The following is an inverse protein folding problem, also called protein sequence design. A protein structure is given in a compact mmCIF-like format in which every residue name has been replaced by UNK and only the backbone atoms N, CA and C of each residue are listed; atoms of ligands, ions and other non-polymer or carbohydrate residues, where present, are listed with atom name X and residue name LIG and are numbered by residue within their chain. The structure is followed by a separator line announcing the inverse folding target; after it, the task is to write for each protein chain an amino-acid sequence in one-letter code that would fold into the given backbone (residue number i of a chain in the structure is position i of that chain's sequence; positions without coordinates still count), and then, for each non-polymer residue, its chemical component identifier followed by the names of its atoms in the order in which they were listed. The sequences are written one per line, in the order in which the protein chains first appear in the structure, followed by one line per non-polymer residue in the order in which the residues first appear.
data_IF_645693108813
#
_entry.id   IF_645693108813
#
_cell.length_a   1.000
_cell.length_b   1.000
_cell.length_c   1.000
_cell.angle_alpha   90.00
_cell.angle_beta   90.00
_cell.angle_gamma   90.00
#
_symmetry.space_group_name_H-M   'P 1'
#
loop_
_entity.id
_entity.type
_entity.pdbx_description
1 polymer ?
#
# COMPACT_ATOMS: atom_id res chain seq x y z
N UNK A 1 12.85 7.15 -10.28
CA UNK A 1 12.32 8.10 -9.18
C UNK A 1 11.35 8.07 -8.59
N UNK A 2 11.60 8.48 -6.98
CA UNK A 2 11.10 8.25 -6.27
C UNK A 2 9.99 8.73 -5.63
N UNK A 3 8.90 8.14 -5.03
CA UNK A 3 7.38 8.94 -4.73
C UNK A 3 7.65 10.01 -4.36
N UNK A 4 7.03 10.84 -4.34
CA UNK A 4 7.29 12.36 -3.54
C UNK A 4 5.77 12.10 -2.31
N UNK A 5 6.38 12.78 -1.41
CA UNK A 5 5.33 12.60 -0.08
C UNK A 5 3.81 13.51 -0.69
N UNK A 6 3.11 13.23 -0.43
CA UNK A 6 1.79 14.05 -0.03
C UNK A 6 0.27 13.48 -0.02
N UNK A 7 -0.76 13.91 -0.75
CA UNK A 7 -1.85 13.14 -0.54
C UNK A 7 -2.11 12.60 -2.02
N UNK A 8 -2.69 11.37 -1.84
CA UNK A 8 -2.97 10.52 -3.02
C UNK A 8 -4.50 9.91 -2.75
N UNK A 9 -4.54 9.54 -4.10
CA UNK A 9 -5.75 7.85 -4.44
C UNK A 9 -4.64 7.07 -4.32
N UNK A 10 -5.10 5.68 -3.82
CA UNK A 10 -3.47 4.35 -4.31
C UNK A 10 -4.83 3.82 -5.04
N UNK A 11 -4.14 3.41 -5.99
CA UNK A 11 -5.29 2.32 -7.10
C UNK A 11 -4.40 1.26 -7.65
N UNK A 12 -5.00 0.56 -7.47
CA UNK A 12 -4.17 -1.31 -7.45
C UNK A 12 -4.11 -1.10 -9.53
N UNK A 13 -3.02 -2.07 -9.30
CA UNK A 13 -3.02 -2.06 -11.15
C UNK A 13 -2.99 -3.43 -11.53
N UNK A 14 -3.68 -4.27 -11.94
CA UNK A 14 -3.86 -5.79 -12.04
C UNK A 14 -2.60 -6.14 -12.69
N UNK A 15 -2.68 -7.11 -12.96
CA UNK A 15 -1.50 -8.02 -13.75
C UNK A 15 -1.37 -7.93 -15.31
N UNK A 16 -0.44 -7.53 -16.05
CA UNK A 16 -0.26 -7.39 -17.38
C UNK A 16 -1.41 -5.83 -18.19
N UNK A 17 -1.63 -5.63 -17.30
CA UNK A 17 -2.29 -4.28 -17.12
C UNK A 17 -1.48 -2.94 -17.34
N UNK A 18 -1.54 -2.14 -18.11
CA UNK A 18 -0.36 -0.47 -17.98
C UNK A 18 -1.63 0.38 -17.89
N UNK A 19 -1.55 1.65 -17.21
CA UNK A 19 -2.25 2.83 -17.23
C UNK A 19 -1.67 3.32 -18.62
N UNK A 20 -2.83 4.51 -19.29
CA UNK A 20 -3.66 4.78 -18.82
C UNK A 20 -5.10 3.43 -18.85
N UNK A 21 -5.65 3.38 -18.07
CA UNK A 21 -7.06 2.96 -18.04
C UNK A 21 -7.85 3.25 -16.94
N UNK A 22 -9.53 3.36 -17.52
CA UNK A 22 -10.47 4.05 -16.63
C UNK A 22 -11.10 3.14 -15.30
N UNK A 23 -11.40 3.40 -14.47
CA UNK A 23 -11.89 2.47 -13.06
C UNK A 23 -10.72 2.06 -12.83
N UNK A 24 -10.79 0.93 -12.23
CA UNK A 24 -9.77 0.07 -10.97
C UNK A 24 -10.49 0.40 -9.55
N UNK A 25 -9.58 -0.82 -8.80
CA UNK A 25 -9.96 -0.96 -7.52
C UNK A 25 -9.04 0.10 -6.50
N UNK A 26 -9.84 1.03 -5.65
CA UNK A 26 -8.74 1.77 -4.90
C UNK A 26 -9.08 1.39 -3.31
N UNK A 27 -7.43 1.61 -2.78
CA UNK A 27 -7.12 1.09 -1.04
C UNK A 27 -8.50 2.06 -0.57
N UNK A 28 -9.11 1.32 0.56
CA UNK A 28 -10.14 2.04 1.41
C UNK A 28 -10.29 1.23 2.29
N UNK A 29 -10.05 1.81 4.06
CA UNK A 29 -10.18 1.61 5.09
C UNK A 29 -11.87 1.58 5.56
N UNK A 30 -12.36 0.32 6.61
CA UNK A 30 -13.79 0.78 6.86
C UNK A 30 -14.06 1.15 8.03
N UNK A 31 -12.88 0.05 9.03
CA UNK A 31 -13.09 0.54 10.87
C UNK A 31 -11.70 0.32 11.28
N UNK A 32 -11.46 0.61 12.27
CA UNK A 32 -9.97 0.28 12.83
C UNK A 32 -9.83 -1.27 13.45
N UNK A 33 -8.65 -1.21 12.71
CA UNK A 33 -8.31 -2.85 13.16
C UNK A 33 -8.92 -4.05 12.07
N UNK A 34 -9.50 -3.80 10.71
CA UNK A 34 -9.60 -4.24 10.00
C UNK A 34 -9.14 -4.16 8.59
N UNK A 35 -8.91 -5.23 7.84
CA UNK A 35 -8.43 -5.41 6.24
C UNK A 35 -8.75 -4.19 5.62
N UNK A 36 -7.46 -3.20 4.78
CA UNK A 36 -7.71 -2.44 3.94
C UNK A 36 -8.27 -3.35 2.77
N UNK A 37 -9.37 -2.64 1.97
CA UNK A 37 -9.96 -3.21 0.76
C UNK A 37 -9.69 -2.58 -0.40
N UNK A 38 -10.00 -3.34 -1.39
CA UNK A 38 -9.24 -2.66 -2.72
C UNK A 38 -11.19 -2.27 -3.15
N UNK A 39 -11.72 -1.65 -3.27
CA UNK A 39 -13.20 -1.15 -3.91
C UNK A 39 -13.03 -0.10 -4.98
N UNK A 40 -13.89 -0.47 -6.29
CA UNK A 40 -14.04 -0.04 -7.27
C UNK A 40 -14.79 1.41 -6.55
N UNK A 41 -14.85 3.07 -7.53
CA UNK A 41 -15.30 4.33 -6.91
C UNK A 41 -16.65 4.28 -7.23
N UNK A 42 -17.83 4.21 -6.40
CA UNK A 42 -19.12 4.44 -6.93
C UNK A 42 -19.58 5.63 -6.58
N UNK A 43 -20.79 6.13 -7.28
CA UNK A 43 -21.79 7.25 -6.86
C UNK A 43 -21.44 8.20 -5.72
N UNK A 44 -21.50 6.79 -4.54
CA UNK A 44 -22.34 7.04 -3.43
C UNK A 44 -20.75 7.22 -2.83
N UNK A 45 -19.39 6.10 -3.35
CA UNK A 45 -18.11 6.29 -2.52
C UNK A 45 -17.14 6.94 -3.26
N UNK A 46 -16.52 8.19 -3.03
CA UNK A 46 -15.06 8.56 -3.58
C UNK A 46 -14.13 8.10 -3.35
N UNK A 47 -12.92 7.93 -3.89
CA UNK A 47 -11.88 6.85 -3.47
C UNK A 47 -10.93 7.67 -2.44
N UNK A 48 -11.18 6.88 -1.30
CA UNK A 48 -10.65 7.28 -0.07
C UNK A 48 -8.90 8.36 -0.71
N UNK A 49 -8.82 9.00 0.51
CA UNK A 49 -7.53 9.69 0.16
C UNK A 49 -6.56 9.70 1.09
N UNK A 50 -4.87 9.33 0.97
CA UNK A 50 -4.09 9.10 1.69
C UNK A 50 -3.15 9.68 1.96
N UNK A 51 -1.99 10.07 3.13
CA UNK A 51 -1.32 10.76 3.07
C UNK A 51 0.38 10.00 2.92
N UNK A 52 0.90 10.25 2.43
CA UNK A 52 2.19 9.33 1.82
C UNK A 52 3.24 10.51 2.25
N UNK A 53 4.15 10.06 3.52
CA UNK A 53 5.12 10.05 4.35
C UNK A 53 6.29 9.25 4.26
N UNK A 54 7.68 9.77 4.12
CA UNK A 54 9.13 9.56 4.74
C UNK A 54 9.46 9.66 6.27
N UNK A 55 9.85 8.11 6.85
CA UNK A 55 9.82 8.40 8.23
C UNK A 55 11.92 8.71 8.66
N UNK A 56 11.99 8.69 9.78
CA UNK A 56 13.31 9.09 9.48
C UNK A 56 14.71 8.10 8.94
N UNK A 57 13.98 7.13 8.83
CA UNK A 57 15.10 5.87 7.77
C UNK A 57 14.86 6.12 6.34
N UNK A 58 14.04 6.62 6.47
CA UNK A 58 13.82 7.24 4.46
C UNK A 58 12.77 6.01 4.40
N UNK A 59 11.69 4.91 4.80
CA UNK A 59 10.94 4.27 4.15
C UNK A 59 9.74 4.81 4.64
N UNK A 60 8.79 4.60 3.71
CA UNK A 60 7.84 5.20 3.26
C UNK A 60 6.18 4.93 4.55
N UNK A 61 5.74 5.70 5.01
CA UNK A 61 4.10 5.41 5.95
C UNK A 61 3.19 6.07 4.84
N UNK A 62 2.27 5.15 5.01
CA UNK A 62 0.86 5.26 4.50
C UNK A 62 -0.53 5.71 5.52
N UNK A 63 -0.69 7.08 5.34
CA UNK A 63 -1.68 6.86 6.87
C UNK A 63 -3.54 7.87 5.97
N UNK A 64 -4.11 7.96 7.13
CA UNK A 64 -5.37 9.10 6.99
C UNK A 64 -4.18 9.85 6.72
N UNK A 65 -5.11 11.53 5.87
CA UNK A 65 -4.26 12.73 5.84
C UNK A 65 -4.55 13.41 7.46
N UNK A 66 -3.59 13.89 8.03
CA UNK A 66 -3.93 14.81 9.14
C UNK A 66 -4.44 16.00 8.93
N UNK A 67 -4.99 16.02 10.28
CA UNK A 67 -5.73 16.97 11.09
C UNK A 67 -4.94 18.57 11.34
N UNK A 68 -4.81 19.38 10.88
CA UNK A 68 -4.22 20.11 11.42
C UNK A 68 -5.22 20.95 12.05
N UNK A 69 -5.31 20.63 13.77
CA UNK A 69 -5.87 21.02 14.72
C UNK A 69 -4.95 22.38 15.55
N UNK A 70 -5.24 23.47 15.91
CA UNK A 70 -4.84 24.77 16.45
C UNK A 70 -4.79 24.42 17.65
N UNK A 71 -4.79 23.72 18.50
CA UNK A 71 -4.62 23.19 19.75
C UNK A 71 -3.54 21.91 19.82
N UNK A 72 -2.46 22.79 20.45
CA UNK A 72 -1.06 22.54 20.51
C UNK A 72 -1.16 21.57 22.03
N UNK A 73 -0.84 20.36 21.76
CA UNK A 73 -0.03 19.40 22.86
C UNK A 73 -0.26 17.71 22.71
N UNK A 74 -0.76 17.41 22.08
CA UNK A 74 -0.83 15.90 21.73
C UNK A 74 -1.83 16.04 20.40
N UNK A 75 -0.48 16.08 19.07
CA UNK A 75 -1.10 15.74 17.20
C UNK A 75 -2.00 14.36 18.08
N UNK A 76 -2.70 14.13 16.69
CA UNK A 76 -3.92 13.06 17.08
C UNK A 76 -3.23 11.83 16.22
N UNK A 77 -3.89 11.09 17.21
CA UNK A 77 -2.65 9.69 16.58
C UNK A 77 -3.03 9.27 14.78
N UNK A 78 -2.32 8.94 14.28
CA UNK A 78 -3.40 8.94 12.58
C UNK A 78 -3.58 7.12 12.69
N UNK A 79 -4.22 7.30 12.02
CA UNK A 79 -4.39 5.86 11.49
C UNK A 79 -3.76 5.68 9.95
N UNK A 80 -3.32 4.30 10.34
CA UNK A 80 -2.26 4.12 8.71
C UNK A 80 -2.65 2.70 8.59
N UNK A 81 -1.69 2.45 7.17
CA UNK A 81 -1.82 0.55 6.80
C UNK A 81 -0.64 0.10 7.64
N UNK A 82 -0.79 -1.26 8.09
CA UNK A 82 -0.32 -2.23 8.98
C UNK A 82 -0.15 -3.07 8.81
N UNK A 83 0.29 -4.00 9.34
CA UNK A 83 0.66 -5.19 9.34
C UNK A 83 0.25 -6.06 9.88
N UNK A 84 -0.43 -7.15 9.89
CA UNK A 84 -1.31 -8.00 10.52
C UNK A 84 -0.33 -9.08 11.02
N UNK A 85 0.18 -9.64 11.92
CA UNK A 85 0.68 -10.63 12.25
C UNK A 85 1.06 -11.56 10.79
N UNK A 86 2.35 -11.97 10.73
CA UNK A 86 2.55 -13.40 9.95
C UNK A 86 2.18 -14.72 10.17
N UNK A 87 1.59 -14.81 11.46
CA UNK A 87 1.33 -16.13 11.89
C UNK A 87 -0.37 -16.23 11.08
N UNK A 88 -0.81 -14.59 10.53
CA UNK A 88 -2.27 -15.29 10.12
C UNK A 88 -1.59 -15.76 8.87
N UNK A 89 -2.74 -16.58 8.05
CA UNK A 89 -2.85 -17.46 6.46
C UNK A 89 -2.66 -17.02 5.48
N UNK A 90 -1.36 -17.45 4.75
CA UNK A 90 -0.84 -17.43 3.19
C UNK A 90 -0.75 -15.82 2.20
N UNK A 91 0.18 -16.27 1.81
CA UNK A 91 1.47 -16.06 1.80
C UNK A 91 1.96 -14.79 2.12
N UNK A 92 2.08 -14.33 3.78
CA UNK A 92 1.71 -12.81 4.48
C UNK A 92 0.43 -12.36 5.26
N UNK A 93 0.60 -12.04 6.36
CA UNK A 93 -0.99 -11.58 6.72
C UNK A 93 -1.42 -10.12 5.99
N UNK A 94 -2.52 -9.57 6.50
CA UNK A 94 -3.74 -8.75 5.55
C UNK A 94 -2.69 -7.54 5.75
N UNK A 95 -3.09 -6.40 5.30
CA UNK A 95 -2.63 -5.02 5.25
C UNK A 95 -3.92 -4.50 6.89
N UNK A 96 -3.82 -4.06 7.34
CA UNK A 96 -4.69 -3.73 8.22
C UNK A 96 -4.72 -2.19 8.77
N UNK A 97 -5.74 -1.69 8.84
CA UNK A 97 -6.16 -0.13 9.09
C UNK A 97 -5.56 0.14 11.00
N UNK A 98 -4.68 0.32 10.96
CA UNK A 98 -4.42 0.64 12.48
C UNK A 98 -3.11 1.38 12.62
N UNK A 99 -2.33 2.55 14.09
CA UNK A 99 -1.85 3.32 14.27
C UNK A 99 -0.33 2.34 14.34
N UNK A 100 0.19 1.35 14.35
CA UNK A 100 1.24 0.60 14.20
C UNK A 100 1.75 0.50 12.72
N UNK A 101 1.84 1.47 11.94
CA UNK A 101 2.07 1.44 10.56
C UNK A 101 3.86 0.47 10.09
N UNK A 102 2.80 0.37 8.75
CA UNK A 102 4.02 -0.48 7.48
C UNK A 102 5.19 0.24 7.42
N UNK A 103 6.21 0.19 7.76
CA UNK A 103 7.27 1.01 7.09
C UNK A 103 7.78 0.06 5.64
N UNK A 104 7.45 0.85 4.32
CA UNK A 104 7.28 0.43 3.16
C UNK A 104 8.52 0.68 2.28
N UNK A 105 9.15 0.08 1.53
CA UNK A 105 9.94 0.45 0.25
C UNK A 105 8.97 0.72 -0.73
N UNK A 106 8.86 2.17 -1.54
CA UNK A 106 8.07 1.93 -2.50
C UNK A 106 8.68 2.45 -3.24
N UNK A 107 8.59 1.40 -4.70
CA UNK A 107 10.07 1.43 -6.13
C UNK A 107 8.94 2.17 -7.23
N UNK A 108 9.56 2.47 -8.02
CA UNK A 108 8.76 2.94 -9.23
C UNK A 108 9.35 1.64 -9.85
N UNK A 109 8.43 1.17 -10.96
CA UNK A 109 8.52 0.04 -11.99
C UNK A 109 7.76 0.96 -12.74
N UNK A 110 8.38 1.00 -14.27
CA UNK A 110 8.35 2.03 -15.43
C UNK A 110 8.81 3.27 -15.35
N UNK A 111 8.52 4.08 -16.55
CA UNK A 111 8.88 5.73 -16.05
C UNK A 111 7.37 5.96 -17.35
N UNK A 112 8.09 7.44 -17.31
CA UNK A 112 7.02 8.54 -18.12
C UNK A 112 5.85 8.44 -17.29
N UNK A 113 4.37 8.58 -18.25
CA UNK A 113 2.72 8.77 -18.03
C UNK A 113 2.42 7.51 -17.10
N UNK A 114 3.23 6.37 -17.24
CA UNK A 114 2.43 5.32 -16.55
C UNK A 114 3.38 4.92 -15.49
N UNK A 115 4.03 5.37 -14.84
CA UNK A 115 4.64 5.44 -13.27
C UNK A 115 3.85 4.39 -12.77
N UNK A 116 4.66 3.13 -12.29
CA UNK A 116 3.66 2.44 -11.39
C UNK A 116 4.55 1.99 -10.22
N UNK A 117 4.37 1.73 -9.16
CA UNK A 117 5.26 1.21 -7.61
C UNK A 117 4.74 0.13 -7.22
N UNK A 118 5.80 -0.49 -7.47
CA UNK A 118 5.69 -1.63 -6.12
C UNK A 118 6.25 -1.42 -4.58
N UNK A 119 4.85 -2.06 -3.66
CA UNK A 119 5.24 -1.64 -2.96
C UNK A 119 6.00 -3.06 -1.96
N UNK A 120 6.67 -2.68 -1.50
CA UNK A 120 7.56 -4.09 -0.54
C UNK A 120 7.54 -3.71 1.29
N UNK A 121 7.20 -4.80 1.93
CA UNK A 121 7.30 -4.79 3.30
C UNK A 121 8.66 -5.91 3.77
N UNK A 122 9.05 -5.75 4.97
CA UNK A 122 9.70 -6.26 5.49
C UNK A 122 9.12 -7.70 5.82
N UNK A 123 10.14 -8.59 5.35
CA UNK A 123 9.87 -10.22 5.23
C UNK A 123 9.51 -10.38 7.41
N UNK A 124 8.40 -11.29 6.97
CA UNK A 124 7.65 -11.12 8.19
C UNK A 124 8.27 -12.17 9.21
N UNK A 125 8.75 -13.36 8.30
CA UNK A 125 9.73 -14.73 9.28
C UNK A 125 10.92 -14.20 9.33
N UNK A 126 11.61 -13.06 8.73
CA UNK A 126 13.07 -12.67 8.81
C UNK A 126 13.79 -13.00 7.64
N UNK A 127 15.23 -12.97 7.92
CA UNK A 127 15.94 -13.37 6.45
C UNK A 127 15.91 -15.03 6.90
N UNK A 128 16.27 -15.55 5.69
CA UNK A 128 15.91 -16.53 5.13
C UNK A 128 17.02 -16.61 4.86
N UNK A 129 18.06 -17.94 5.03
CA UNK A 129 19.27 -18.22 4.55
C UNK A 129 19.48 -18.26 3.18
N UNK A 130 20.56 -18.03 2.81
CA UNK A 130 21.36 -16.87 1.33
C UNK A 130 20.62 -17.59 0.20
N UNK A 131 19.83 -18.79 0.32
CA UNK A 131 19.01 -19.32 -1.35
C UNK A 131 17.97 -18.98 -1.82
N UNK A 132 17.46 -18.20 -1.16
CA UNK A 132 16.01 -17.70 -1.24
C UNK A 132 15.52 -16.01 -0.92
N UNK A 133 15.77 -15.40 -2.52
CA UNK A 133 15.80 -14.22 -2.42
C UNK A 133 14.10 -13.95 -2.25
N UNK A 134 13.11 -14.20 -1.26
CA UNK A 134 11.97 -13.80 -0.76
C UNK A 134 11.53 -12.42 -0.72
N UNK A 135 11.46 -12.19 -1.65
CA UNK A 135 10.31 -10.11 -1.36
C UNK A 135 9.09 -10.41 -1.26
N UNK A 136 8.20 -9.49 -0.15
CA UNK A 136 7.21 -9.41 0.12
C UNK A 136 6.32 -8.33 -0.07
N UNK A 137 5.75 -8.52 -0.88
CA UNK A 137 4.78 -6.97 -1.50
C UNK A 137 3.06 -6.84 -1.43
N UNK A 138 3.03 -5.68 -1.31
CA UNK A 138 1.30 -5.81 -1.11
C UNK A 138 0.84 -5.61 -2.25
N UNK A 139 0.22 -6.53 -2.73
CA UNK A 139 -1.06 -7.07 -3.50
C UNK A 139 -2.51 -6.57 -3.18
N UNK A 140 -3.23 -7.01 -4.16
CA UNK A 140 -4.96 -7.19 -4.14
C UNK A 140 -5.21 -8.88 -3.90
N UNK A 141 -6.15 -9.24 -3.43
CA UNK A 141 -6.36 -10.79 -2.78
C UNK A 141 -7.92 -10.46 -3.02
N UNK A 142 -8.70 -11.52 -4.37
CA UNK A 142 -9.94 -12.07 -4.10
C UNK A 142 -10.96 -11.23 -4.71
N UNK A 143 -10.15 -9.62 -5.22
CA UNK A 143 -10.98 -8.75 -5.57
C UNK A 143 -11.34 -7.50 -4.44
N UNK A 144 -11.10 -7.54 -3.37
CA UNK A 144 -11.56 -7.49 -2.30
C UNK A 144 -10.11 -6.74 -1.13
N UNK A 145 -9.53 -7.27 -1.10
CA UNK A 145 -8.57 -7.29 0.28
C UNK A 145 -7.37 -7.24 -0.15
N UNK A 146 -6.60 -5.81 0.85
CA UNK A 146 -4.78 -5.84 0.39
C UNK A 146 -4.27 -7.00 1.59
N UNK A 147 -3.82 -7.32 0.78
CA UNK A 147 -2.85 -8.43 1.51
C UNK A 147 -1.02 -8.36 1.09
N UNK A 148 -0.02 -9.18 1.61
CA UNK A 148 0.78 -9.02 1.21
C UNK A 148 0.78 -10.53 0.73
N UNK A 149 1.75 -10.69 -0.10
CA UNK A 149 2.36 -11.62 -1.18
C UNK A 149 3.69 -12.18 -1.46
N UNK A 150 4.29 -12.86 -1.27
CA UNK A 150 5.39 -13.52 -1.44
C UNK A 150 5.75 -13.47 -2.80
N UNK A 151 6.96 -12.92 -3.08
CA UNK A 151 7.55 -13.60 -4.07
C UNK A 151 8.85 -13.96 -4.38
N UNK A 152 9.53 -15.51 -4.99
CA UNK A 152 11.01 -15.89 -5.24
C UNK A 152 11.06 -15.24 -6.73
N UNK A 153 12.17 -15.63 -6.46
CA UNK A 153 12.98 -15.57 -8.08
C UNK A 153 13.40 -16.54 -8.57
N UNK A 154 12.94 -17.79 -8.11
CA UNK A 154 13.24 -18.98 -8.39
C UNK A 154 12.01 -20.12 -8.85
N UNK A 155 10.81 -19.31 -9.16
CA UNK A 155 9.59 -20.13 -9.59
C UNK A 155 9.00 -19.31 -10.38
N UNK A 156 8.02 -19.65 -11.19
CA UNK A 156 7.10 -19.15 -12.55
C UNK A 156 6.49 -18.24 -11.40
N UNK A 157 6.52 -17.55 -10.69
CA UNK A 157 6.30 -16.45 -10.08
C UNK A 157 4.87 -15.45 -10.91
N UNK A 158 3.73 -15.47 -9.92
CA UNK A 158 2.35 -14.42 -10.38
C UNK A 158 2.88 -13.39 -11.26
N UNK A 159 2.18 -12.72 -11.32
CA UNK A 159 2.25 -11.04 -11.64
C UNK A 159 2.73 -10.04 -10.97
N UNK A 160 3.76 -9.47 -11.18
CA UNK A 160 4.07 -8.50 -9.96
C UNK A 160 3.22 -7.20 -9.86
N UNK A 161 2.56 -7.65 -8.32
CA UNK A 161 1.57 -6.58 -8.04
C UNK A 161 1.59 -5.35 -8.25
N UNK A 162 1.63 -3.97 -8.87
CA UNK A 162 1.73 -2.54 -8.88
C UNK A 162 0.43 -2.02 -8.45
N UNK A 163 0.58 -0.90 -8.01
CA UNK A 163 0.07 0.31 -7.66
C UNK A 163 0.27 1.90 -8.53
N UNK A 164 -0.63 2.57 -8.32
CA UNK A 164 -0.83 3.84 -8.77
C UNK A 164 -0.69 4.99 -7.97
N UNK A 165 -0.21 6.13 -7.66
CA UNK A 165 -0.26 7.03 -6.63
C UNK A 165 -0.63 7.86 -7.69
N UNK A 166 -1.82 8.16 -7.52
CA UNK A 166 -3.17 9.65 -7.97
C UNK A 166 -3.03 11.15 -7.40
N UNK A 167 -2.12 12.21 -7.41
CA UNK A 167 -2.37 13.16 -6.40
C UNK A 167 -3.44 13.35 -6.31
N UNK A 168 -4.14 13.51 -5.25
CA UNK A 168 -5.51 14.34 -4.84
C UNK A 168 -5.27 15.44 -4.68
N UNK A 169 -6.03 16.19 -5.63
CA UNK A 169 -6.57 17.80 -5.71
C UNK A 169 -6.50 18.66 -4.35
N UNK A 170 -6.03 18.99 -3.66
CA UNK A 170 -6.24 20.01 -2.76
C UNK A 170 -7.22 21.26 -2.98
N UNK A 171 -8.49 21.17 -3.17
CA UNK A 171 -8.89 22.45 -3.64
C UNK A 171 -8.74 23.45 -2.13
#
# INVERSE_FOLDING_TARGET
MSLKEGLYRIRYIPAAVDPPFTGGLYAKSTEIGEPILAEAPTAESRPQVWEVHRNQNGKYIITQPGFQSKLAGIGPVLMGWSLSNPSESFPGGKILFKVNYAELEIEPVGSGDNLKYSLKVPNPEGTHGAGLNIDFFIAERDHDVVSQAYWSSLRFSRPHPHWQFIPAETK
#
